data_IF_596699229121
#
_entry.id   IF_596699229121
#
_cell.length_a   1.000
_cell.length_b   1.000
_cell.length_c   1.000
_cell.angle_alpha   90.00
_cell.angle_beta   90.00
_cell.angle_gamma   90.00
#
_symmetry.space_group_name_H-M   'P 1'
#
loop_
_entity.id
_entity.type
_entity.pdbx_description
1 polymer ?
#
# COMPACT_ATOMS: atom_id res chain seq x y z
N UNK A 1 -0.76 34.41 12.14
CA UNK A 1 0.61 33.88 10.92
C UNK A 1 0.05 32.52 9.95
N UNK A 2 -0.66 32.78 8.93
CA UNK A 2 -0.82 31.87 8.61
C UNK A 2 0.09 30.52 7.86
N UNK A 3 -0.12 29.60 8.31
CA UNK A 3 0.95 28.39 8.46
C UNK A 3 0.76 27.98 7.04
N UNK A 4 1.48 28.16 6.10
CA UNK A 4 1.55 27.66 4.47
C UNK A 4 1.40 26.60 4.23
N UNK A 5 -0.03 26.25 4.19
CA UNK A 5 -0.42 24.53 4.05
C UNK A 5 0.14 23.73 3.46
N UNK A 6 1.11 22.60 3.48
CA UNK A 6 1.73 21.99 3.09
C UNK A 6 1.35 20.92 1.86
N UNK A 7 1.12 21.66 0.77
CA UNK A 7 0.63 20.45 -0.01
C UNK A 7 0.89 19.19 -0.24
N UNK A 8 0.32 17.90 -0.13
CA UNK A 8 0.55 16.86 -0.62
C UNK A 8 1.01 16.49 -1.92
N UNK A 9 2.02 15.93 -2.34
CA UNK A 9 2.24 16.13 -3.45
C UNK A 9 3.63 14.96 -4.47
N UNK A 10 4.04 14.33 -3.26
CA UNK A 10 4.90 13.04 -3.43
C UNK A 10 4.53 12.16 -2.78
N UNK A 11 3.60 11.25 -3.37
CA UNK A 11 3.30 9.40 -2.93
C UNK A 11 3.97 8.28 -2.97
N UNK A 12 4.57 7.82 -1.94
CA UNK A 12 4.91 6.42 -1.93
C UNK A 12 4.19 5.04 -1.65
N UNK A 13 3.64 4.63 -2.59
CA UNK A 13 3.20 3.51 -2.77
C UNK A 13 4.17 2.11 -1.84
N UNK A 14 3.63 1.64 -0.95
CA UNK A 14 4.49 0.18 -0.80
C UNK A 14 3.80 -0.92 -0.43
N UNK A 15 4.05 -1.71 -0.95
CA UNK A 15 3.34 -2.75 -1.48
C UNK A 15 3.51 -4.19 -0.54
N UNK A 16 3.14 -4.33 0.32
CA UNK A 16 3.34 -5.50 1.50
C UNK A 16 3.87 -6.86 1.12
N UNK A 17 4.73 -7.90 1.56
CA UNK A 17 5.49 -9.13 1.31
C UNK A 17 4.14 -9.84 1.04
N UNK A 18 3.98 -10.99 0.11
CA UNK A 18 3.33 -11.87 0.17
C UNK A 18 4.08 -12.75 1.44
N UNK A 19 3.56 -12.93 2.86
CA UNK A 19 3.27 -13.74 4.27
C UNK A 19 2.61 -15.02 3.99
N UNK A 20 3.49 -16.32 3.04
CA UNK A 20 2.29 -17.14 2.87
C UNK A 20 2.87 -18.36 4.96
N UNK A 21 2.04 -18.17 5.45
CA UNK A 21 1.28 -18.71 6.70
C UNK A 21 2.05 -20.13 6.48
N UNK A 22 3.07 -20.44 6.75
CA UNK A 22 3.16 -21.89 7.00
C UNK A 22 4.08 -21.80 8.72
N UNK A 23 3.34 -21.75 9.65
CA UNK A 23 3.05 -21.71 10.82
C UNK A 23 4.36 -22.16 11.62
N UNK A 24 5.36 -22.58 10.89
CA UNK A 24 6.66 -23.01 11.65
C UNK A 24 7.66 -22.45 11.40
N UNK A 25 8.23 -21.37 10.71
CA UNK A 25 8.87 -20.84 10.94
C UNK A 25 8.71 -19.83 11.64
N UNK A 26 9.79 -19.39 12.74
CA UNK A 26 9.96 -18.34 13.35
C UNK A 26 10.35 -17.38 13.01
N UNK A 27 11.20 -17.23 11.92
CA UNK A 27 12.07 -15.61 11.08
C UNK A 27 11.12 -15.09 10.05
N UNK A 28 10.74 -13.76 10.37
CA UNK A 28 9.93 -12.93 9.46
C UNK A 28 10.70 -12.45 8.31
N UNK A 29 11.75 -12.41 8.41
CA UNK A 29 12.65 -12.22 7.19
C UNK A 29 12.79 -13.26 6.04
N UNK A 30 12.43 -14.80 6.60
CA UNK A 30 12.62 -15.88 5.83
C UNK A 30 11.91 -16.23 5.12
N UNK A 31 11.44 -16.03 4.11
CA UNK A 31 10.48 -15.60 3.24
C UNK A 31 11.07 -17.01 2.39
N UNK A 32 10.86 -18.65 2.43
CA UNK A 32 11.14 -19.17 1.55
C UNK A 32 10.66 -19.04 0.21
N UNK A 33 11.67 -18.92 -0.65
CA UNK A 33 11.86 -18.77 -2.14
C UNK A 33 10.57 -19.65 -2.90
N UNK A 34 10.17 -21.14 -1.95
CA UNK A 34 9.35 -21.72 -2.63
C UNK A 34 8.19 -21.37 -2.73
N UNK A 35 7.97 -20.60 -1.15
CA UNK A 35 6.32 -20.02 -0.84
C UNK A 35 6.25 -19.22 -1.79
N UNK A 36 7.04 -18.08 -2.36
CA UNK A 36 6.78 -16.97 -2.83
C UNK A 36 6.09 -16.97 -3.94
N UNK A 37 4.56 -16.38 -4.17
CA UNK A 37 3.55 -16.06 -4.84
C UNK A 37 3.88 -14.69 -4.88
N UNK A 38 4.90 -14.23 -5.81
CA UNK A 38 5.17 -12.93 -6.40
C UNK A 38 4.02 -12.92 -7.74
N UNK A 39 2.95 -12.16 -7.10
CA UNK A 39 1.99 -11.51 -8.16
C UNK A 39 2.41 -10.21 -8.58
N UNK A 40 1.90 -9.83 -10.08
CA UNK A 40 2.36 -8.25 -10.23
C UNK A 40 0.99 -7.68 -9.62
N UNK A 41 1.54 -6.44 -8.92
CA UNK A 41 0.56 -5.95 -8.03
C UNK A 41 -0.13 -4.67 -8.91
N UNK A 42 -1.08 -5.32 -9.28
CA UNK A 42 -2.18 -4.97 -10.10
C UNK A 42 -2.73 -3.45 -9.23
N UNK A 43 -3.48 -3.71 -8.18
CA UNK A 43 -3.64 -3.00 -7.52
C UNK A 43 -3.28 -1.67 -6.98
N UNK A 44 -2.11 -1.92 -6.80
CA UNK A 44 -1.04 -1.00 -6.06
C UNK A 44 -0.81 0.12 -7.48
N UNK A 45 -0.43 -0.31 -8.92
CA UNK A 45 0.00 0.45 -9.93
C UNK A 45 -1.24 0.60 -10.64
N UNK A 46 -2.55 0.76 -10.33
CA UNK A 46 -3.91 1.29 -10.79
C UNK A 46 -4.05 2.78 -9.67
N UNK A 47 -3.85 1.92 -8.72
CA UNK A 47 -3.73 3.32 -7.65
C UNK A 47 -2.69 4.47 -7.91
N UNK A 48 -1.63 3.78 -8.43
CA UNK A 48 -0.49 4.92 -8.61
C UNK A 48 -1.32 5.29 -10.56
N UNK A 49 -1.70 4.77 -10.96
CA UNK A 49 -2.03 5.66 -12.18
C UNK A 49 -3.31 6.38 -12.33
N UNK A 50 -4.34 6.11 -10.98
CA UNK A 50 -5.11 7.00 -10.85
C UNK A 50 -4.58 8.80 -10.16
N UNK A 51 -3.70 8.49 -9.28
CA UNK A 51 -2.56 9.33 -8.69
C UNK A 51 -1.51 10.15 -9.46
N UNK A 52 -0.77 9.45 -10.58
CA UNK A 52 -0.55 10.09 -11.42
C UNK A 52 -1.20 10.99 -12.36
N UNK A 53 -2.88 10.74 -12.56
CA UNK A 53 -3.70 10.86 -13.60
C UNK A 53 -3.95 12.74 -12.79
N UNK A 54 -3.72 12.65 -11.63
CA UNK A 54 -4.22 13.87 -11.02
C UNK A 54 -3.08 14.96 -10.61
N UNK A 55 -2.03 14.39 -11.07
CA UNK A 55 -1.17 15.10 -10.73
C UNK A 55 0.24 14.74 -9.96
N UNK A 56 -0.20 13.84 -8.87
CA UNK A 56 0.81 13.54 -8.04
C UNK A 56 2.09 13.15 -8.84
N UNK A 57 3.12 13.07 -8.12
CA UNK A 57 4.52 12.49 -8.22
C UNK A 57 4.77 10.89 -7.46
N UNK A 58 4.16 10.17 -8.02
CA UNK A 58 4.47 8.43 -7.13
C UNK A 58 5.37 7.92 -7.69
N UNK A 59 6.21 7.20 -6.61
CA UNK A 59 7.18 6.02 -6.60
C UNK A 59 6.36 5.04 -5.95
N UNK A 60 6.80 3.61 -6.28
CA UNK A 60 6.56 2.41 -5.57
C UNK A 60 7.54 1.81 -5.56
N UNK A 61 7.63 0.88 -4.00
CA UNK A 61 8.15 -0.21 -3.35
C UNK A 61 7.43 -1.27 -2.84
N UNK A 62 8.34 -2.51 -3.90
CA UNK A 62 7.02 -3.60 -3.06
C UNK A 62 8.06 -4.48 -2.13
N UNK A 63 7.84 -4.93 -0.99
CA UNK A 63 8.58 -5.76 -0.01
C UNK A 63 8.49 -6.63 -0.32
N UNK A 64 7.78 -7.38 -1.53
CA UNK A 64 8.19 -8.75 -1.36
C UNK A 64 9.07 -9.08 -2.72
N UNK A 65 9.37 -8.14 -3.39
CA UNK A 65 10.35 -8.22 -4.09
C UNK A 65 11.83 -8.18 -3.48
N UNK A 66 11.98 -7.06 -2.98
CA UNK A 66 13.65 -7.14 -1.92
C UNK A 66 13.41 -7.65 -0.72
N UNK A 67 13.70 -8.83 -0.89
CA UNK A 67 13.65 -9.94 0.25
C UNK A 67 14.99 -9.48 0.88
N UNK A 68 16.00 -9.76 0.36
CA UNK A 68 17.51 -9.53 1.12
C UNK A 68 17.12 -7.80 1.51
N UNK A 69 17.47 -7.24 2.92
CA UNK A 69 17.43 -6.23 3.41
C UNK A 69 16.32 -4.96 3.25
N UNK A 70 15.00 -5.35 3.19
CA UNK A 70 13.95 -5.03 2.51
C UNK A 70 13.53 -3.67 3.03
N UNK A 71 14.06 -3.69 4.67
CA UNK A 71 13.69 -2.40 5.45
C UNK A 71 14.50 -1.71 5.49
N UNK A 72 15.52 -1.95 5.46
CA UNK A 72 16.86 -0.91 4.87
C UNK A 72 16.64 -0.59 3.51
N UNK A 73 16.54 -0.89 2.97
CA UNK A 73 16.42 -0.73 1.13
C UNK A 73 14.89 0.11 1.34
N UNK A 74 14.23 0.03 1.80
CA UNK A 74 13.14 1.01 2.54
C UNK A 74 13.10 2.07 2.82
N UNK A 75 13.86 2.08 4.29
CA UNK A 75 14.53 3.45 4.87
C UNK A 75 15.01 4.15 4.12
N UNK A 76 15.99 4.01 3.13
CA UNK A 76 17.02 4.67 2.24
C UNK A 76 15.89 5.52 1.23
N UNK A 77 14.78 4.60 0.27
CA UNK A 77 13.75 4.94 -0.29
C UNK A 77 12.97 6.25 0.44
N UNK A 78 12.19 5.65 1.14
CA UNK A 78 11.53 6.87 1.82
C UNK A 78 12.78 8.58 2.39
N UNK A 79 14.24 7.84 2.75
CA UNK A 79 15.33 8.96 3.12
C UNK A 79 15.60 10.01 1.42
N UNK A 80 15.51 9.68 0.55
CA UNK A 80 16.25 9.75 -0.85
C UNK A 80 14.66 10.55 -1.25
N UNK A 81 13.29 9.64 -1.46
CA UNK A 81 12.28 10.34 -1.92
C UNK A 81 11.56 11.18 -1.28
N UNK A 82 11.69 11.44 0.45
CA UNK A 82 10.94 12.35 1.14
C UNK A 82 9.83 12.22 0.85
N UNK A 83 8.52 11.55 0.70
CA UNK A 83 7.40 11.61 0.79
C UNK A 83 6.62 12.43 1.32
N UNK A 84 5.52 12.60 0.91
CA UNK A 84 4.00 13.76 1.49
C UNK A 84 3.20 12.77 2.37
N UNK A 85 2.66 11.62 1.48
CA UNK A 85 1.96 10.41 1.91
C UNK A 85 2.88 9.05 1.55
N UNK A 86 2.44 8.35 2.35
CA UNK A 86 2.63 6.90 2.40
C UNK A 86 1.80 6.08 2.54
N UNK A 87 1.13 5.33 1.53
CA UNK A 87 -0.14 4.25 1.71
C UNK A 87 0.41 3.03 1.20
N UNK A 88 0.27 2.18 1.97
CA UNK A 88 0.40 0.91 2.28
C UNK A 88 -0.76 0.13 1.41
N UNK A 89 -0.39 -0.31 0.01
CA UNK A 89 -1.61 -0.92 -0.41
C UNK A 89 -1.37 -2.59 -0.99
N UNK A 90 -2.13 -3.38 -0.11
CA UNK A 90 -2.02 -4.37 -0.85
C UNK A 90 -3.02 -4.59 -1.90
N UNK A 91 -3.12 -5.94 -2.64
CA UNK A 91 -3.35 -6.43 -3.68
C UNK A 91 -4.31 -7.41 -2.63
N UNK A 92 -5.60 -8.34 -4.03
CA UNK A 92 -6.45 -9.13 -3.24
C UNK A 92 -6.27 -10.35 -3.12
N UNK A 93 -5.35 -10.53 -3.63
CA UNK A 93 -3.99 -11.99 -3.58
C UNK A 93 -3.08 -11.97 -2.12
N UNK A 94 -2.86 -10.90 -1.30
CA UNK A 94 -1.97 -11.02 -0.07
C UNK A 94 -3.22 -11.27 0.92
N UNK A 95 -3.44 -12.36 1.24
CA UNK A 95 -4.02 -12.90 2.38
C UNK A 95 -2.48 -12.18 3.70
N UNK A 96 -2.70 -11.08 3.91
CA UNK A 96 -1.90 -10.64 5.32
C UNK A 96 -3.01 -10.53 6.01
N UNK A 97 -3.13 -11.70 7.08
CA UNK A 97 -3.50 -11.72 8.60
C UNK A 97 -2.97 -10.52 9.44
N UNK A 98 -3.36 -9.00 9.23
CA UNK A 98 -3.21 -7.80 10.14
C UNK A 98 -2.20 -8.44 11.77
N UNK A 99 -2.40 -9.51 11.70
CA UNK A 99 -1.20 -10.00 12.81
C UNK A 99 0.09 -10.57 12.85
N UNK A 100 0.23 -11.18 11.92
CA UNK A 100 1.82 -11.49 11.15
C UNK A 100 2.47 -10.65 10.71
N UNK A 101 2.48 -9.74 9.53
CA UNK A 101 2.91 -8.70 9.51
C UNK A 101 2.67 -6.91 9.87
N UNK A 102 4.20 -6.58 10.58
CA UNK A 102 4.09 -5.30 11.01
C UNK A 102 4.00 -4.15 10.06
N UNK A 103 3.08 -4.05 9.84
CA UNK A 103 2.98 -2.83 8.65
C UNK A 103 3.11 -1.65 9.32
N UNK A 104 2.93 -1.55 11.09
CA UNK A 104 3.00 -0.25 11.87
C UNK A 104 4.99 0.01 11.78
N UNK A 105 5.48 -1.05 11.21
CA UNK A 105 6.81 -0.89 11.16
C UNK A 105 6.86 0.24 9.71
N UNK A 106 6.27 0.21 8.61
CA UNK A 106 6.45 0.81 7.43
C UNK A 106 6.20 2.47 7.61
N UNK A 107 4.90 2.81 8.30
CA UNK A 107 4.24 3.79 8.83
C UNK A 107 5.15 4.74 9.93
N UNK A 108 5.95 3.69 11.42
CA UNK A 108 6.39 4.14 11.96
C UNK A 108 8.20 4.84 11.28
N UNK A 109 8.93 4.11 10.70
CA UNK A 109 10.08 4.53 9.73
C UNK A 109 9.15 5.71 8.74
N UNK A 110 8.43 6.29 8.12
CA UNK A 110 7.82 6.94 7.26
C UNK A 110 7.65 7.93 8.49
N UNK A 111 7.20 8.23 9.50
CA UNK A 111 7.30 9.22 10.23
C UNK A 111 8.50 9.47 11.39
N UNK A 112 9.36 9.23 11.39
CA UNK A 112 10.24 8.98 11.97
C UNK A 112 10.94 9.87 10.86
N UNK A 113 11.66 9.09 9.38
CA UNK A 113 12.10 9.89 8.42
C UNK A 113 11.30 11.53 8.13
N UNK A 114 10.35 11.36 8.38
CA UNK A 114 9.23 12.82 7.75
C UNK A 114 8.18 12.79 8.48
N UNK A 115 8.57 13.50 9.27
CA UNK A 115 7.16 13.25 10.19
C UNK A 115 5.83 14.03 9.79
N UNK A 116 5.57 14.69 8.66
CA UNK A 116 4.35 15.37 8.13
C UNK A 116 4.16 14.50 7.40
N UNK A 117 4.54 13.12 6.87
CA UNK A 117 3.69 12.36 6.05
C UNK A 117 2.54 12.12 6.45
N UNK A 118 1.42 11.94 5.48
CA UNK A 118 0.45 10.98 6.37
C UNK A 118 0.33 9.59 5.52
N UNK A 119 0.00 8.79 6.75
CA UNK A 119 -0.19 6.88 6.33
C UNK A 119 -1.47 6.62 6.08
N UNK A 120 -1.30 5.74 5.26
CA UNK A 120 -2.78 5.69 4.53
C UNK A 120 -2.81 4.10 4.44
N UNK A 121 -3.46 2.89 5.33
CA UNK A 121 -3.51 1.35 5.52
C UNK A 121 -4.85 1.25 4.39
N UNK A 122 -4.84 0.30 3.55
CA UNK A 122 -5.79 -0.43 2.80
C UNK A 122 -5.98 -1.87 2.91
N UNK A 123 -6.60 -2.42 2.24
CA UNK A 123 -6.97 -3.81 2.06
C UNK A 123 -7.49 -4.02 2.64
N UNK A 124 -7.49 -5.62 3.24
CA UNK A 124 -8.34 -6.16 4.00
C UNK A 124 -8.13 -5.85 5.28
N UNK A 125 -7.66 -5.36 6.12
CA UNK A 125 -7.20 -5.00 7.44
C UNK A 125 -7.91 -3.65 7.94
N UNK A 126 -7.65 -2.97 6.69
CA UNK A 126 -8.42 -1.62 6.91
C UNK A 126 -9.86 -1.87 6.28
N UNK A 127 -10.42 -2.75 5.45
CA UNK A 127 -11.34 -2.94 5.36
C UNK A 127 -12.78 -3.39 6.72
N UNK A 128 -12.27 -4.48 7.06
CA UNK A 128 -12.68 -5.41 8.07
C UNK A 128 -12.39 -4.77 9.67
N UNK A 129 -11.69 -3.77 9.65
CA UNK A 129 -10.85 -3.53 11.38
C UNK A 129 -10.69 -1.94 10.57
N UNK A 130 -11.35 -1.24 10.20
CA UNK A 130 -10.80 0.31 10.03
C UNK A 130 -10.50 0.97 11.06
N UNK A 131 -11.55 1.15 12.45
CA UNK A 131 -11.33 1.77 13.35
C UNK A 131 -10.04 1.37 14.18
N UNK A 132 -9.76 0.04 14.40
CA UNK A 132 -8.58 -0.28 14.92
C UNK A 132 -7.08 -0.33 14.91
N UNK A 133 -7.01 0.05 13.39
CA UNK A 133 -5.84 0.39 13.21
C UNK A 133 -6.08 2.22 13.51
N UNK A 134 -6.73 2.54 13.17
CA UNK A 134 -6.44 4.79 13.67
C UNK A 134 -6.09 4.56 14.85
N UNK A 135 -7.13 3.95 15.67
CA UNK A 135 -7.40 3.85 17.38
C UNK A 135 -6.25 3.66 17.71
N UNK A 136 -5.27 2.48 17.51
CA UNK A 136 -4.09 2.09 17.58
C UNK A 136 -3.00 3.31 17.30
N UNK A 137 -3.03 4.17 16.49
CA UNK A 137 -2.22 4.99 15.59
C UNK A 137 -1.75 4.11 14.82
N UNK A 138 -1.85 3.25 14.57
CA UNK A 138 -1.47 2.66 12.97
C UNK A 138 -0.65 3.27 11.72
N UNK A 139 -1.99 3.76 11.48
CA UNK A 139 -2.03 4.81 10.43
C UNK A 139 -2.92 6.30 10.71
N UNK A 140 -3.00 7.32 9.62
CA UNK A 140 -3.28 8.07 9.48
C UNK A 140 -5.04 8.19 9.50
N UNK A 141 -5.09 7.52 8.16
CA UNK A 141 -6.11 6.94 7.62
C UNK A 141 -6.07 5.54 7.33
N UNK A 142 -7.29 4.73 7.32
CA UNK A 142 -7.65 3.78 6.78
C UNK A 142 -8.87 3.60 5.85
N UNK A 143 -8.28 2.92 4.33
CA UNK A 143 -9.40 3.74 3.95
C UNK A 143 -10.10 1.69 3.56
N UNK A 144 -11.73 1.85 3.16
CA UNK A 144 -12.55 0.88 3.70
C UNK A 144 -13.55 0.37 1.96
N UNK A 145 -13.01 -0.45 1.69
CA UNK A 145 -13.68 -1.00 0.36
C UNK A 145 -12.92 -0.97 -0.74
N UNK A 146 -13.21 -0.69 -1.59
CA UNK A 146 -12.26 -0.43 -2.90
C UNK A 146 -10.91 0.83 -2.94
N UNK A 147 -10.25 0.51 -3.35
CA UNK A 147 -8.56 1.69 -3.31
C UNK A 147 -8.29 1.95 -4.45
N UNK A 148 -8.91 1.99 -5.76
CA UNK A 148 -8.40 2.15 -6.73
C UNK A 148 -8.11 3.86 -7.43
N UNK A 149 -9.87 4.57 -6.44
CA UNK A 149 -9.97 5.61 -6.72
C UNK A 149 -9.54 6.49 -5.00
N UNK A 150 -9.56 5.90 -4.17
CA UNK A 150 -10.07 6.25 -2.45
C UNK A 150 -8.60 6.80 -1.83
N UNK A 151 -7.22 6.51 -2.14
CA UNK A 151 -5.82 7.28 -2.08
C UNK A 151 -6.23 8.73 -2.73
N UNK A 152 -6.41 8.20 -4.18
CA UNK A 152 -6.45 9.33 -4.91
C UNK A 152 -7.38 10.88 -4.19
N UNK A 153 -9.16 10.38 -3.68
CA UNK A 153 -9.89 11.51 -3.52
C UNK A 153 -9.25 12.07 -2.17
N UNK A 154 -8.92 10.66 -1.57
CA UNK A 154 -8.23 11.27 0.11
C UNK A 154 -7.26 12.43 0.13
N UNK A 155 -6.18 12.24 -0.70
CA UNK A 155 -5.32 12.80 -0.86
C UNK A 155 -5.61 14.44 -1.25
N UNK A 156 -6.43 14.78 -1.84
CA UNK A 156 -7.06 15.61 -3.07
C UNK A 156 -8.12 16.62 -1.85
N UNK A 157 -9.02 15.49 -1.10
CA UNK A 157 -9.74 15.94 -0.07
C UNK A 157 -8.64 16.85 0.87
N UNK A 158 -7.73 16.23 1.34
CA UNK A 158 -6.49 16.58 2.44
C UNK A 158 -6.08 18.27 2.13
N UNK A 159 -5.92 18.07 0.51
CA UNK A 159 -5.12 19.29 -0.26
C UNK A 159 -5.96 20.20 0.02
N UNK A 160 -7.14 20.17 -0.40
CA UNK A 160 -8.42 20.96 -0.67
C UNK A 160 -8.87 21.47 0.71
N UNK A 161 -8.08 20.91 1.76
CA UNK A 161 -8.97 21.26 3.43
C UNK A 161 -10.12 21.22 3.69
N UNK A 162 -11.05 20.08 3.01
CA UNK A 162 -12.40 19.74 2.83
C UNK A 162 -12.28 18.39 4.78
N UNK A 163 -13.33 18.57 4.45
CA UNK A 163 -13.87 17.56 5.72
C UNK A 163 -13.75 15.90 5.73
N UNK A 164 -12.75 15.64 6.34
CA UNK A 164 -12.53 13.98 5.69
C UNK A 164 -13.43 13.11 6.51
N UNK A 165 -14.45 13.45 7.38
CA UNK A 165 -15.56 12.53 8.07
C UNK A 165 -16.43 12.50 7.04
N UNK A 166 -16.01 13.88 5.56
CA UNK A 166 -17.35 13.04 4.30
C UNK A 166 -16.83 12.44 3.30
N UNK A 167 -16.08 11.86 3.22
CA UNK A 167 -15.48 11.16 2.23
C UNK A 167 -16.19 9.54 2.72
N UNK A 168 -16.29 8.90 1.45
CA UNK A 168 -16.63 7.69 1.72
C UNK A 168 -15.50 6.22 2.09
N UNK A 169 -15.82 5.71 2.77
CA UNK A 169 -15.06 4.68 2.60
C UNK A 169 -13.50 4.80 3.73
N UNK A 170 -14.00 6.01 4.58
CA UNK A 170 -12.84 6.60 5.38
C UNK A 170 -12.66 5.91 6.69
N UNK A 171 -11.88 5.90 7.47
CA UNK A 171 -11.60 5.60 8.95
C UNK A 171 -10.19 7.12 9.27
N UNK A 172 -10.89 7.78 10.53
CA UNK A 172 -9.96 8.68 10.39
C UNK A 172 -10.45 9.22 12.11
N UNK A 173 -9.32 9.98 12.43
CA UNK A 173 -8.98 10.68 13.70
C UNK A 173 -10.03 12.06 13.49
N UNK A 174 -11.75 12.34 14.20
CA UNK A 174 -12.52 13.46 13.99
C UNK A 174 -11.37 14.05 15.00
N UNK A 175 -12.09 15.73 14.62
CA UNK A 175 -11.47 16.59 15.34
C UNK A 175 -11.71 17.18 16.87
N UNK A 176 -12.96 15.82 17.30
CA UNK A 176 -13.25 15.18 18.61
C UNK A 176 -11.91 14.26 19.63
N UNK A 177 -11.49 14.16 18.70
CA UNK A 177 -10.06 13.27 19.11
C UNK A 177 -10.72 11.43 18.43
N UNK A 178 -12.00 12.19 18.35
CA UNK A 178 -12.89 10.02 18.28
C UNK A 178 -12.64 9.71 16.93
N UNK A 179 -12.37 8.14 16.99
CA UNK A 179 -12.12 7.38 15.61
C UNK A 179 -13.73 7.33 14.95
N UNK A 180 -13.71 8.13 13.51
CA UNK A 180 -15.15 8.08 12.47
C UNK A 180 -14.39 6.74 11.88
N UNK A 181 -15.68 6.40 11.45
CA UNK A 181 -15.80 5.09 10.18
C UNK A 181 -16.80 5.68 9.32
N UNK A 182 -16.31 5.97 8.58
CA UNK A 182 -18.23 6.39 7.38
C UNK A 182 -18.13 5.12 6.59
N UNK A 183 -19.39 5.28 5.68
CA UNK A 183 -19.67 4.12 4.88
C UNK A 183 -18.46 3.32 4.46
N UNK A 184 -18.86 2.46 3.59
CA UNK A 184 -18.04 1.68 2.78
C UNK A 184 -17.79 2.46 1.19
N UNK A 185 -16.38 2.86 0.77
CA UNK A 185 -16.39 3.13 -0.13
C UNK A 185 -17.18 2.46 -1.74
N UNK A 186 -17.45 3.58 -2.17
CA UNK A 186 -18.53 2.89 -3.62
C UNK A 186 -18.16 2.41 -4.53
N UNK A 187 -18.66 1.23 -5.33
CA UNK A 187 -18.31 0.37 -6.12
C UNK A 187 -17.72 0.99 -7.33
N UNK A 188 -16.30 0.98 -7.71
CA UNK A 188 -15.85 1.71 -9.13
C UNK A 188 -16.47 1.11 -9.93
N UNK A 189 -16.87 2.25 -10.96
CA UNK A 189 -16.93 1.65 -12.39
C UNK A 189 -15.50 1.14 -13.34
N UNK A 190 -15.32 0.00 -13.35
CA UNK A 190 -14.43 -0.18 -13.90
C UNK A 190 -14.17 0.39 -15.33
N UNK A 191 -14.88 1.03 -16.42
CA UNK A 191 -14.73 1.86 -17.35
C UNK A 191 -13.64 2.95 -16.99
N UNK A 192 -13.78 2.98 -16.48
CA UNK A 192 -13.49 4.70 -15.73
C UNK A 192 -11.80 4.11 -15.16
N UNK A 193 -11.41 3.38 -15.02
CA UNK A 193 -10.12 2.32 -14.27
C UNK A 193 -9.04 2.97 -15.03
N UNK A 194 -8.07 3.77 -15.47
CA UNK A 194 -7.18 4.38 -16.43
C UNK A 194 -6.50 2.89 -16.12
N UNK A 195 -5.14 2.46 -17.12
CA UNK A 195 -4.65 1.40 -17.34
C UNK A 195 -3.12 1.41 -16.34
N UNK A 196 -2.77 0.35 -15.92
CA UNK A 196 -1.89 0.43 -15.17
C UNK A 196 -0.95 0.72 -14.99
N UNK A 197 -0.53 1.56 -14.21
CA UNK A 197 0.96 2.21 -14.48
C UNK A 197 2.13 1.41 -13.97
N UNK A 198 2.53 0.43 -14.39
CA UNK A 198 3.56 -0.57 -15.02
C UNK A 198 4.89 0.39 -15.22
N UNK A 199 4.68 1.04 -15.95
CA UNK A 199 6.06 2.00 -16.39
C UNK A 199 6.81 2.83 -15.22
N UNK A 200 5.70 2.75 -14.25
CA UNK A 200 6.30 3.40 -12.90
C UNK A 200 7.87 2.45 -11.86
N UNK A 201 7.70 0.89 -12.33
CA UNK A 201 8.25 0.08 -11.88
C UNK A 201 9.65 0.13 -12.30
N UNK A 202 10.56 0.34 -11.06
CA UNK A 202 11.99 0.11 -11.73
C UNK A 202 12.66 -1.29 -12.05
N UNK A 203 13.90 -1.47 -12.64
CA UNK A 203 14.33 -2.07 -13.31
C UNK A 203 14.34 -3.78 -12.44
N UNK A 204 14.90 -3.58 -11.15
CA UNK A 204 14.83 -4.02 -10.33
C UNK A 204 13.25 -4.73 -9.77
N UNK A 205 11.95 -4.25 -9.68
CA UNK A 205 10.81 -4.92 -9.70
C UNK A 205 10.62 -5.48 -11.04
N UNK A 206 11.01 -5.09 -11.96
CA UNK A 206 10.46 -5.64 -13.02
C UNK A 206 11.67 -7.24 -12.81
N UNK A 207 12.77 -7.13 -13.14
CA UNK A 207 13.51 -8.13 -12.80
C UNK A 207 12.77 -9.51 -12.28
N UNK A 208 12.50 -9.16 -11.00
CA UNK A 208 12.21 -10.14 -9.46
C UNK A 208 10.98 -10.27 -9.95
N UNK A 209 9.65 -10.00 -10.92
CA UNK A 209 8.76 -10.36 -11.22
C UNK A 209 9.26 -11.88 -12.35
N UNK A 210 9.84 -10.74 -13.24
CA UNK A 210 10.08 -11.88 -14.24
C UNK A 210 11.01 -13.12 -14.35
N UNK A 211 12.21 -13.27 -12.88
CA UNK A 211 12.71 -14.48 -12.31
C UNK A 211 11.79 -15.17 -11.74
N UNK A 212 10.79 -14.78 -11.05
CA UNK A 212 9.47 -15.56 -10.68
C UNK A 212 8.67 -16.24 -11.23
N UNK A 213 8.55 -15.52 -12.17
CA UNK A 213 7.65 -16.14 -13.25
C UNK A 213 8.81 -17.17 -14.36
N UNK A 214 9.92 -17.25 -13.85
CA UNK A 214 10.62 -18.28 -14.56
C UNK A 214 10.94 -19.51 -13.96
N UNK A 215 11.01 -19.30 -12.63
CA UNK A 215 10.80 -20.47 -11.72
C UNK A 215 9.61 -20.70 -11.65
N UNK A 216 8.42 -20.18 -11.49
CA UNK A 216 7.39 -20.71 -11.41
C UNK A 216 6.74 -21.75 -12.95
N UNK A 217 7.45 -21.30 -13.77
CA UNK A 217 7.18 -22.29 -15.36
C UNK A 217 7.35 -23.15 -15.19
N UNK A 218 8.81 -23.81 -14.38
CA UNK A 218 10.16 -24.73 -13.75
C UNK A 218 8.89 -25.84 -13.01
N UNK A 219 8.56 -25.29 -12.15
CA UNK A 219 7.19 -25.91 -11.30
C UNK A 219 6.01 -26.42 -11.90
N UNK A 220 5.58 -26.00 -13.23
CA UNK A 220 4.32 -26.93 -13.74
C UNK A 220 4.88 -27.90 -14.15
N UNK A 221 4.97 -29.10 -13.83
CA UNK A 221 5.10 -30.61 -14.69
C UNK A 221 4.09 -30.36 -15.69
N UNK A 222 4.55 -30.32 -16.60
CA UNK A 222 3.15 -30.86 -17.85
C UNK A 222 2.41 -31.90 -17.14
N UNK A 223 1.06 -31.59 -17.22
CA UNK A 223 0.23 -32.36 -16.79
C UNK A 223 0.26 -32.96 -18.59
N UNK A 224 0.44 -34.46 -18.53
CA UNK A 224 0.95 -34.86 -19.66
C UNK A 224 -0.84 -35.66 -20.09
N UNK A 225 -1.17 -35.20 -20.86
CA UNK A 225 -2.53 -35.08 -21.24
C UNK A 225 -2.70 -37.03 -21.56
N UNK A 226 -2.69 -37.42 -20.78
CA UNK A 226 -3.77 -39.53 -21.18
C UNK A 226 -5.04 -38.62 -21.78
#
# INVERSE_FOLDING_TARGET
>A
MSKTKHSLKKVLIVVPPLVSVDDDDPDPNRLDIESRRLVSPVEPVVVASDLLSRGFEVDLFDLGVHVDNRYENLHQKIETYRPDAVALVQSILTYVTATDWDGAAVFDMAREICPQSVTVLTGNAATNYPSKAVEAKVCDYAIKGEVDFAVGDLLEYLNAGKEIETLPGIACRGKNGRVHVSDIYPEVDTAKLPLPAYHILDEEHKRGYTELLEIGKIRYPEHSRN
#
